data_IF_504787978369
#
_entry.id   IF_504787978369
#
_cell.length_a   1.000
_cell.length_b   1.000
_cell.length_c   1.000
_cell.angle_alpha   90.00
_cell.angle_beta   90.00
_cell.angle_gamma   90.00
#
_symmetry.space_group_name_H-M   'P 1'
#
loop_
_entity.id
_entity.type
_entity.pdbx_description
1 polymer ?
#
# COMPACT_ATOMS: atom_id res chain seq x y z
N UNK A 1 26.92 9.54 12.31
CA UNK A 1 26.38 8.93 11.32
C UNK A 1 26.36 7.33 11.59
N UNK A 2 25.22 7.11 11.71
CA UNK A 2 24.94 5.49 11.74
C UNK A 2 25.03 4.77 10.29
N UNK A 3 25.45 4.04 10.27
CA UNK A 3 26.65 3.45 8.74
C UNK A 3 25.33 2.49 8.34
N UNK A 4 25.17 2.40 7.49
CA UNK A 4 24.21 1.37 6.60
C UNK A 4 24.70 0.06 6.52
N UNK A 5 24.40 -1.03 6.63
CA UNK A 5 24.28 -2.22 6.77
C UNK A 5 24.42 -2.26 4.88
N UNK A 6 25.76 -3.00 4.51
CA UNK A 6 25.69 -3.13 3.00
C UNK A 6 24.63 -4.51 2.61
N UNK A 7 24.18 -5.32 3.77
CA UNK A 7 23.60 -6.71 3.31
C UNK A 7 22.00 -5.88 3.13
N UNK A 8 21.84 -4.66 3.38
CA UNK A 8 19.88 -4.44 3.27
C UNK A 8 20.05 -3.53 1.87
N UNK A 9 19.36 -4.51 1.11
CA UNK A 9 18.52 -4.23 0.10
C UNK A 9 17.65 -3.46 -0.25
N UNK A 10 17.32 -2.87 1.15
CA UNK A 10 16.25 -1.69 0.76
C UNK A 10 17.03 -0.44 0.43
N UNK A 11 15.76 0.56 -0.38
CA UNK A 11 16.23 1.47 -0.81
C UNK A 11 16.39 2.82 0.64
N UNK A 12 17.72 3.53 0.48
CA UNK A 12 17.36 4.74 1.63
C UNK A 12 16.03 5.82 1.57
N UNK A 13 14.99 4.65 1.42
CA UNK A 13 14.03 5.76 1.29
C UNK A 13 12.69 5.74 2.70
N UNK A 14 12.67 6.53 3.49
CA UNK A 14 12.25 6.63 4.46
C UNK A 14 10.50 6.80 4.32
N UNK A 15 10.44 5.59 4.43
CA UNK A 15 8.62 5.46 4.15
C UNK A 15 8.01 6.17 5.50
N UNK A 16 6.83 7.11 5.35
CA UNK A 16 5.97 7.12 6.34
C UNK A 16 4.95 6.59 7.19
N UNK A 17 4.52 6.53 8.02
CA UNK A 17 3.95 5.70 9.00
C UNK A 17 2.23 5.13 8.18
N UNK A 18 1.80 5.91 7.26
CA UNK A 18 0.63 5.79 6.53
C UNK A 18 1.10 4.33 5.66
N UNK A 19 2.84 4.43 5.38
CA UNK A 19 3.00 3.12 4.38
C UNK A 19 2.93 1.84 5.02
N UNK A 20 3.89 1.70 6.45
CA UNK A 20 3.85 0.49 7.38
C UNK A 20 2.24 0.32 7.46
N UNK A 21 1.58 1.06 7.61
CA UNK A 21 0.08 0.39 8.28
C UNK A 21 -0.64 0.01 7.09
N UNK A 22 -0.42 0.87 5.88
CA UNK A 22 -1.05 -0.18 4.65
C UNK A 22 -0.07 -1.69 4.16
N UNK A 23 0.87 -1.72 4.79
CA UNK A 23 1.57 -2.78 4.72
C UNK A 23 1.06 -3.81 5.17
N UNK A 24 1.16 -3.79 6.69
CA UNK A 24 0.55 -4.58 7.99
C UNK A 24 -0.82 -4.89 7.73
N UNK A 25 -2.02 -3.64 6.92
CA UNK A 25 -3.30 -3.85 7.10
C UNK A 25 -3.58 -5.12 5.58
N UNK A 26 -2.52 -4.76 4.48
CA UNK A 26 -2.79 -5.76 3.86
C UNK A 26 -1.68 -7.31 3.80
N UNK A 27 -1.07 -7.39 4.85
CA UNK A 27 -0.32 -8.66 5.34
C UNK A 27 -1.65 -9.63 6.21
N UNK A 28 -2.63 -8.67 6.97
CA UNK A 28 -3.74 -9.25 7.84
C UNK A 28 -4.94 -9.97 6.52
N UNK A 29 -4.78 -9.91 5.59
CA UNK A 29 -5.77 -10.63 4.63
C UNK A 29 -7.34 -10.30 4.75
N UNK A 30 -7.52 -9.11 5.59
CA UNK A 30 -8.53 -8.57 5.58
C UNK A 30 -9.57 -8.21 4.92
N UNK A 31 -8.28 -7.37 3.60
CA UNK A 31 -8.69 -6.78 2.70
C UNK A 31 -9.02 -7.22 1.70
N UNK A 32 -10.57 -6.99 1.10
CA UNK A 32 -11.15 -7.83 -0.04
C UNK A 32 -10.94 -6.24 -1.24
N UNK A 33 -11.13 -4.67 -0.70
CA UNK A 33 -11.11 -3.86 -1.29
C UNK A 33 -10.08 -2.71 -1.46
N UNK A 34 -9.93 -2.11 -2.34
CA UNK A 34 -9.15 -0.83 -1.81
C UNK A 34 -9.95 0.38 -0.97
N UNK A 35 -11.05 0.40 -1.19
CA UNK A 35 -12.04 1.38 -0.28
C UNK A 35 -12.28 0.85 1.09
N UNK A 36 -12.28 -0.47 1.29
CA UNK A 36 -12.48 -0.85 3.13
C UNK A 36 -10.91 -0.65 3.32
N UNK A 37 -9.98 -0.62 2.67
CA UNK A 37 -7.96 -0.41 3.29
C UNK A 37 -8.17 1.20 3.09
N UNK A 38 -8.43 2.02 2.85
CA UNK A 38 -8.87 3.64 2.71
C UNK A 38 -9.85 3.76 4.10
N UNK A 39 -11.39 3.31 4.56
CA UNK A 39 -11.38 3.79 5.35
C UNK A 39 -10.93 3.00 7.17
N UNK A 40 -10.34 2.19 6.96
CA UNK A 40 -9.76 1.73 7.78
C UNK A 40 -8.50 2.68 8.37
N UNK A 41 -7.73 3.08 7.17
CA UNK A 41 -6.54 3.51 7.69
C UNK A 41 -6.94 5.07 8.03
N UNK A 42 -8.00 5.98 7.49
CA UNK A 42 -8.66 6.95 8.00
C UNK A 42 -9.17 7.01 9.70
N UNK A 43 -9.74 5.74 9.31
CA UNK A 43 -10.34 5.09 11.01
C UNK A 43 -8.86 5.18 11.81
N UNK A 44 -8.00 4.64 11.57
CA UNK A 44 -6.80 4.48 12.61
C UNK A 44 -5.83 5.71 13.12
N UNK A 45 -5.69 6.66 11.51
CA UNK A 45 -4.96 7.65 11.26
C UNK A 45 -5.99 8.71 11.91
N UNK A 46 -7.02 8.98 12.16
CA UNK A 46 -8.06 10.27 12.82
C UNK A 46 -7.86 11.48 11.59
N UNK A 47 -7.42 11.14 10.50
CA UNK A 47 -6.91 11.97 9.56
C UNK A 47 -7.51 11.04 8.04
N UNK A 48 -8.23 12.29 7.47
CA UNK A 48 -8.14 11.69 6.04
C UNK A 48 -7.17 10.91 4.99
N UNK A 49 -7.54 9.79 4.92
CA UNK A 49 -6.26 9.00 3.57
C UNK A 49 -7.52 8.82 2.26
N UNK A 50 -6.64 9.01 1.33
CA UNK A 50 -7.24 9.34 0.09
C UNK A 50 -6.53 7.99 -0.73
N UNK A 51 -7.81 7.45 -1.79
CA UNK A 51 -7.86 6.50 -2.62
C UNK A 51 -6.69 6.65 -3.27
N UNK A 52 -6.12 7.91 -3.72
CA UNK A 52 -5.02 8.32 -4.59
C UNK A 52 -3.67 8.15 -3.43
N UNK A 53 -3.28 8.23 -2.24
CA UNK A 53 -1.91 8.08 -1.63
C UNK A 53 -2.11 6.27 -1.09
N UNK A 54 -3.39 5.86 -1.29
CA UNK A 54 -3.21 4.32 -1.09
C UNK A 54 -2.56 3.39 -2.33
N UNK A 55 -3.49 4.17 -3.41
CA UNK A 55 -2.51 3.68 -4.94
C UNK A 55 -1.09 3.89 -5.09
N UNK A 56 -1.00 5.09 -4.85
CA UNK A 56 0.92 5.54 -4.61
C UNK A 56 1.58 4.15 -3.98
N UNK A 57 0.87 4.40 -2.31
CA UNK A 57 1.92 3.45 -1.64
C UNK A 57 1.55 2.03 -2.06
N UNK A 58 0.73 1.35 -2.50
CA UNK A 58 1.05 0.30 -3.16
C UNK A 58 1.85 0.02 -4.23
N UNK A 59 1.94 1.12 -5.29
CA UNK A 59 2.79 0.83 -6.20
C UNK A 59 4.12 1.08 -5.77
N UNK A 60 4.52 1.90 -4.71
CA UNK A 60 5.93 1.87 -4.51
C UNK A 60 6.06 0.33 -3.78
N UNK A 61 5.16 0.31 -2.77
CA UNK A 61 5.97 -1.06 -2.31
C UNK A 61 6.33 -2.41 -3.02
N UNK A 62 5.00 -2.35 -4.25
CA UNK A 62 6.25 -2.91 -5.48
C UNK A 62 7.19 -3.32 -5.67
N UNK A 63 7.14 -2.03 -6.54
CA UNK A 63 8.51 -1.67 -6.93
C UNK A 63 9.79 -1.44 -6.27
N UNK A 64 9.49 -1.54 -4.49
CA UNK A 64 10.07 -1.24 -3.88
C UNK A 64 10.24 -3.29 -3.17
N UNK A 65 9.69 -4.26 -3.84
CA UNK A 65 9.65 -5.82 -3.55
C UNK A 65 9.22 -6.14 -2.20
N UNK A 66 8.09 -4.59 -1.54
CA UNK A 66 7.13 -5.30 -0.58
C UNK A 66 6.01 -6.34 -0.66
N UNK A 67 5.43 -6.12 -1.86
CA UNK A 67 4.42 -6.70 -2.63
C UNK A 67 4.69 -7.10 -3.60
N UNK A 68 4.23 -8.58 -4.09
CA UNK A 68 4.21 -9.29 -5.44
C UNK A 68 3.47 -8.57 -6.47
N UNK A 69 2.47 -7.93 -6.10
CA UNK A 69 1.73 -7.61 -7.15
C UNK A 69 0.65 -6.32 -6.79
N UNK A 70 -0.18 -6.70 -7.18
CA UNK A 70 -1.42 -5.41 -6.80
C UNK A 70 -2.24 -6.13 -5.84
N UNK A 71 -2.66 -5.80 -4.97
CA UNK A 71 -3.88 -7.01 -3.82
C UNK A 71 -5.13 -7.02 -3.92
N UNK A 72 -5.46 -5.76 -4.99
CA UNK A 72 -6.67 -6.05 -5.41
C UNK A 72 -6.80 -6.07 -6.55
N UNK A 73 -7.63 -6.96 -7.29
CA UNK A 73 -7.56 -6.91 -8.90
C UNK A 73 -8.39 -6.02 -9.06
N UNK A 74 -7.48 -5.25 -10.51
CA UNK A 74 -8.86 -5.05 -11.16
C UNK A 74 -10.13 -5.00 -11.71
N UNK A 75 -11.11 -5.28 -10.98
CA UNK A 75 -12.51 -5.25 -10.95
C UNK A 75 -12.90 -5.05 -12.84
N UNK A 76 -13.18 -6.32 -13.25
CA UNK A 76 -13.09 -6.86 -14.71
C UNK A 76 -13.82 -5.44 -14.77
N UNK A 77 -13.74 -4.39 -15.99
CA UNK A 77 -13.98 -3.17 -16.55
C UNK A 77 -14.95 -4.03 -17.06
N UNK A 78 -16.27 -4.03 -16.62
CA UNK A 78 -17.55 -4.36 -17.85
C UNK A 78 -17.10 -3.44 -19.27
N UNK A 79 -17.33 -4.49 -19.78
CA UNK A 79 -16.95 -4.26 -21.36
C UNK A 79 -17.87 -3.05 -21.43
N UNK A 80 -18.13 -1.93 -21.63
CA UNK A 80 -19.04 -1.16 -22.37
C UNK A 80 -19.28 -2.10 -23.50
N UNK A 81 -20.80 -2.73 -23.93
CA UNK A 81 -20.89 -3.65 -24.63
C UNK A 81 -22.31 -2.77 -25.18
N UNK A 82 -22.09 -1.85 -26.60
CA UNK A 82 -23.15 -0.87 -27.47
C UNK A 82 -22.34 0.43 -26.78
#
# INVERSE_FOLDING_TARGET
MMTRDPRDPRPDVHYGPTFWQTIGLLSSGFFTSKAGLVKELTRINHKPVTRQQVYTIIKTAIEAGFLDGNPFPAQPQMSRRN
#
